data_IF_800998959515
#
_entry.id   IF_800998959515
#
_cell.length_a   1.000
_cell.length_b   1.000
_cell.length_c   1.000
_cell.angle_alpha   90.00
_cell.angle_beta   90.00
_cell.angle_gamma   90.00
#
_symmetry.space_group_name_H-M   'P 1'
#
loop_
_entity.id
_entity.type
_entity.pdbx_description
1 polymer ?
#
# COMPACT_ATOMS: atom_id res chain seq x y z
N UNK A 1 -26.95 20.73 63.69
CA UNK A 1 -26.99 21.27 62.39
C UNK A 1 -25.88 21.49 61.69
N UNK A 2 -24.91 21.83 62.07
CA UNK A 2 -23.84 22.19 61.52
C UNK A 2 -22.96 20.67 61.17
N UNK A 3 -23.22 19.54 61.49
CA UNK A 3 -22.56 18.42 60.76
C UNK A 3 -23.42 17.94 59.80
N UNK A 4 -24.51 18.18 59.33
CA UNK A 4 -25.38 17.56 57.94
C UNK A 4 -24.90 18.38 56.54
N UNK A 5 -24.44 20.02 57.32
CA UNK A 5 -23.88 20.38 56.24
C UNK A 5 -22.26 20.28 55.61
N UNK A 6 -21.81 20.09 56.43
CA UNK A 6 -20.27 19.27 55.85
C UNK A 6 -20.55 18.26 55.45
N UNK A 7 -21.57 17.24 55.58
CA UNK A 7 -21.58 16.07 55.04
C UNK A 7 -21.91 15.99 53.36
N UNK A 8 -22.87 17.40 53.25
CA UNK A 8 -23.55 17.29 51.84
C UNK A 8 -22.06 18.45 50.97
N UNK A 9 -21.60 18.92 51.54
CA UNK A 9 -20.32 19.97 50.93
C UNK A 9 -19.47 18.69 50.95
N UNK A 10 -18.91 17.57 51.53
CA UNK A 10 -17.95 16.59 50.95
C UNK A 10 -18.43 15.00 49.75
N UNK A 11 -19.84 15.41 49.67
CA UNK A 11 -20.89 14.44 48.60
C UNK A 11 -20.47 15.55 47.67
N UNK A 12 -20.28 16.60 47.30
CA UNK A 12 -20.67 17.59 45.87
C UNK A 12 -19.43 18.13 46.11
N UNK A 13 -17.82 17.97 46.75
CA UNK A 13 -16.51 18.07 46.29
C UNK A 13 -16.47 17.32 45.06
N UNK A 14 -16.75 15.64 46.19
CA UNK A 14 -16.46 13.95 45.49
C UNK A 14 -17.31 14.20 44.38
N UNK A 15 -18.68 14.36 44.31
CA UNK A 15 -19.14 14.42 42.91
C UNK A 15 -18.67 15.37 41.87
N UNK A 16 -18.43 16.52 42.20
CA UNK A 16 -17.18 17.28 41.19
C UNK A 16 -16.06 16.58 40.68
N UNK A 17 -15.27 16.14 41.75
CA UNK A 17 -13.71 15.29 40.88
C UNK A 17 -14.06 13.64 40.30
N UNK A 18 -15.23 13.10 40.57
CA UNK A 18 -15.36 12.62 39.69
C UNK A 18 -15.92 12.72 38.50
N UNK A 19 -16.85 13.52 38.29
CA UNK A 19 -17.10 14.46 37.11
C UNK A 19 -16.15 14.73 36.50
N UNK A 20 -15.26 15.63 36.66
CA UNK A 20 -13.71 16.26 36.26
C UNK A 20 -13.18 14.98 35.60
N UNK A 21 -13.15 13.94 36.59
CA UNK A 21 -12.31 12.49 36.14
C UNK A 21 -13.13 12.00 34.90
N UNK A 22 -14.07 12.20 35.13
CA UNK A 22 -15.23 11.46 33.93
C UNK A 22 -14.88 12.54 32.28
N UNK A 23 -14.93 13.54 32.64
CA UNK A 23 -14.95 14.26 31.35
C UNK A 23 -13.22 13.92 30.38
N UNK A 24 -12.13 14.23 31.57
CA UNK A 24 -11.20 13.93 31.14
C UNK A 24 -10.81 12.68 30.68
N UNK A 25 -10.93 11.57 30.70
CA UNK A 25 -11.24 10.23 30.32
C UNK A 25 -12.00 10.31 28.70
N UNK A 26 -13.01 10.66 28.86
CA UNK A 26 -14.09 10.95 27.57
C UNK A 26 -12.84 12.04 26.54
N UNK A 27 -12.53 13.13 26.75
CA UNK A 27 -11.92 14.00 25.66
C UNK A 27 -10.82 13.34 25.41
N UNK A 28 -10.17 12.89 26.49
CA UNK A 28 -8.63 11.82 25.74
C UNK A 28 -9.52 10.59 24.90
N UNK A 29 -10.35 10.05 25.06
CA UNK A 29 -11.06 9.13 24.06
C UNK A 29 -11.05 9.33 23.21
N UNK A 30 -12.12 10.71 22.64
CA UNK A 30 -12.38 11.05 21.48
C UNK A 30 -11.26 11.96 20.72
N UNK A 31 -10.20 12.30 21.29
CA UNK A 31 -9.22 12.93 20.69
C UNK A 31 -8.59 11.57 19.95
N UNK A 32 -8.20 10.50 20.17
CA UNK A 32 -7.65 9.19 20.44
C UNK A 32 -8.38 8.61 19.24
N UNK A 33 -9.59 8.33 18.63
CA UNK A 33 -10.22 8.05 17.74
C UNK A 33 -10.74 8.90 16.78
N UNK A 34 -10.54 10.36 16.63
CA UNK A 34 -10.52 11.93 15.95
C UNK A 34 -9.07 11.38 15.11
N UNK A 35 -8.18 10.99 15.79
CA UNK A 35 -6.91 10.85 14.91
C UNK A 35 -6.44 9.73 14.54
N UNK A 36 -7.07 8.62 14.94
CA UNK A 36 -7.30 7.03 14.02
C UNK A 36 -8.33 7.43 12.58
N UNK A 37 -9.44 8.18 12.84
CA UNK A 37 -10.23 8.80 11.72
C UNK A 37 -9.27 9.20 10.71
N UNK A 38 -9.00 9.95 10.69
CA UNK A 38 -8.17 11.09 10.24
C UNK A 38 -7.00 9.94 9.62
N UNK A 39 -5.89 9.90 10.34
CA UNK A 39 -5.18 8.61 9.84
C UNK A 39 -5.35 7.50 8.99
N UNK A 40 -7.11 6.98 9.23
CA UNK A 40 -7.32 6.26 8.22
C UNK A 40 -7.66 6.94 6.91
N UNK A 41 -8.47 7.58 7.08
CA UNK A 41 -9.08 8.68 5.66
C UNK A 41 -8.50 8.92 4.87
N UNK A 42 -6.29 9.33 5.04
CA UNK A 42 -5.80 9.47 4.25
C UNK A 42 -4.96 8.28 4.03
N UNK A 43 -4.70 7.33 4.43
CA UNK A 43 -4.69 5.81 3.87
C UNK A 43 -5.78 5.01 2.72
N UNK A 44 -6.87 5.39 2.96
CA UNK A 44 -8.29 5.14 2.20
C UNK A 44 -8.07 6.28 0.85
N UNK A 45 -7.39 7.68 1.15
CA UNK A 45 -7.88 8.57 0.19
C UNK A 45 -6.62 8.14 -1.12
N UNK A 46 -4.96 7.40 -0.26
CA UNK A 46 -4.35 7.02 -1.40
C UNK A 46 -4.50 6.09 -2.14
N UNK A 47 -4.93 4.93 -1.42
CA UNK A 47 -5.78 3.63 -1.70
C UNK A 47 -6.61 3.68 -3.59
N UNK A 48 -7.73 4.92 -2.68
CA UNK A 48 -8.40 5.03 -4.29
C UNK A 48 -7.71 5.62 -5.06
N UNK A 49 -6.28 6.32 -5.30
CA UNK A 49 -5.94 6.99 -5.69
C UNK A 49 -4.67 6.50 -7.04
N UNK A 50 -4.52 4.98 -6.54
CA UNK A 50 -3.99 4.47 -7.43
C UNK A 50 -4.28 3.43 -7.56
N UNK A 51 -4.46 2.88 -8.94
CA UNK A 51 -5.14 2.00 -9.89
C UNK A 51 -3.69 1.69 -11.00
N UNK A 52 -3.78 0.81 -11.39
CA UNK A 52 -2.63 -0.13 -12.46
C UNK A 52 -3.36 -1.52 -13.05
N UNK A 53 -2.72 -1.04 -14.71
CA UNK A 53 -2.93 -2.46 -15.04
C UNK A 53 -1.92 -3.10 -16.19
N UNK A 54 -1.89 -4.31 -15.63
CA UNK A 54 -0.91 -5.09 -16.46
C UNK A 54 -1.06 -4.76 -18.15
N UNK A 55 -0.54 -4.30 -19.30
CA UNK A 55 -1.08 -4.40 -20.57
C UNK A 55 -0.22 -5.33 -21.60
N UNK A 56 0.91 -6.26 -21.13
CA UNK A 56 1.62 -6.80 -21.40
C UNK A 56 0.81 -8.09 -22.02
N UNK A 57 1.14 -9.10 -23.13
CA UNK A 57 0.42 -10.00 -23.75
C UNK A 57 0.93 -11.25 -22.95
N UNK A 58 -0.69 -11.63 -22.24
CA UNK A 58 -0.27 -13.29 -21.80
C UNK A 58 -0.08 -14.43 -22.41
N UNK A 59 0.10 -14.29 -23.98
CA UNK A 59 0.35 -14.68 -25.31
C UNK A 59 1.46 -14.93 -25.92
N UNK A 60 2.47 -13.90 -25.48
CA UNK A 60 3.58 -13.69 -26.02
C UNK A 60 4.40 -15.09 -25.63
N UNK A 61 5.25 -14.93 -26.19
CA UNK A 61 6.80 -15.79 -25.61
C UNK A 61 7.77 -15.49 -24.57
N UNK A 62 7.24 -16.42 -23.03
CA UNK A 62 8.87 -15.98 -22.26
C UNK A 62 8.78 -17.22 -21.89
N UNK A 63 10.29 -16.94 -22.07
CA UNK A 63 11.83 -17.56 -21.87
C UNK A 63 12.59 -17.72 -20.40
N UNK A 64 12.93 -18.98 -19.68
CA UNK A 64 14.09 -18.39 -18.75
C UNK A 64 15.40 -18.08 -19.01
N UNK A 65 15.55 -18.19 -20.63
CA UNK A 65 17.23 -17.46 -21.01
C UNK A 65 16.70 -16.15 -21.21
N UNK A 66 15.87 -15.54 -20.59
CA UNK A 66 15.59 -13.65 -20.80
C UNK A 66 15.64 -13.07 -19.51
N UNK A 67 15.54 -11.81 -19.40
CA UNK A 67 15.06 -11.27 -18.16
C UNK A 67 13.54 -11.09 -18.63
N UNK A 68 12.63 -11.51 -17.27
CA UNK A 68 10.86 -11.39 -17.65
C UNK A 68 10.82 -9.74 -17.79
N UNK A 69 10.20 -9.23 -18.82
CA UNK A 69 9.97 -7.89 -18.89
C UNK A 69 8.35 -8.01 -19.11
N UNK A 70 7.33 -6.86 -18.25
CA UNK A 70 6.21 -6.49 -18.51
C UNK A 70 5.95 -5.23 -18.39
N UNK A 71 5.00 -4.59 -18.87
CA UNK A 71 4.59 -3.16 -19.04
C UNK A 71 3.13 -2.59 -18.47
N UNK A 72 3.30 -2.33 -17.29
CA UNK A 72 2.30 -1.44 -16.23
C UNK A 72 1.99 -0.27 -16.71
N UNK A 73 0.62 0.07 -16.70
CA UNK A 73 -0.23 1.07 -16.91
C UNK A 73 -0.63 2.05 -15.54
N UNK A 74 -0.13 2.87 -15.65
CA UNK A 74 -0.83 4.03 -14.35
C UNK A 74 -2.28 4.27 -14.82
N UNK A 75 -3.43 3.59 -14.18
CA UNK A 75 -4.90 4.24 -14.81
C UNK A 75 -5.57 4.97 -13.48
N UNK A 76 -4.84 5.24 -12.01
CA UNK A 76 -5.25 5.88 -11.27
C UNK A 76 -5.10 7.21 -11.75
N UNK A 77 -4.99 8.09 -10.49
CA UNK A 77 -5.05 9.31 -10.59
C UNK A 77 -3.86 9.91 -9.63
N UNK A 78 -3.26 9.24 -8.96
CA UNK A 78 -1.83 9.30 -8.34
C UNK A 78 -0.32 9.39 -9.36
N UNK A 79 0.76 9.57 -9.15
CA UNK A 79 2.19 9.87 -9.61
C UNK A 79 2.95 8.69 -8.50
N UNK A 80 3.47 7.85 -9.51
CA UNK A 80 4.44 6.74 -8.47
C UNK A 80 6.01 7.05 -8.79
N UNK A 81 6.41 7.40 -7.50
CA UNK A 81 8.45 7.23 -7.36
C UNK A 81 8.86 5.72 -7.90
N UNK A 82 9.44 6.22 -9.06
CA UNK A 82 10.17 4.60 -9.62
C UNK A 82 11.61 4.72 -9.88
N UNK A 83 12.34 5.96 -9.01
CA UNK A 83 13.35 5.82 -8.75
C UNK A 83 14.48 4.55 -7.98
N UNK A 84 13.96 3.51 -7.59
CA UNK A 84 14.46 2.63 -6.50
C UNK A 84 13.92 0.96 -6.55
N UNK A 85 12.84 1.19 -7.10
CA UNK A 85 11.59 0.09 -7.19
C UNK A 85 10.96 -0.19 -5.72
N UNK A 86 11.51 0.92 -5.02
CA UNK A 86 10.50 0.56 -3.15
C UNK A 86 9.22 0.65 -2.89
N UNK A 87 8.44 1.41 -4.12
CA UNK A 87 7.39 1.47 -4.38
C UNK A 87 6.12 0.15 -5.02
N UNK A 88 7.16 -1.01 -5.51
CA UNK A 88 7.02 -2.10 -6.03
C UNK A 88 7.33 -3.37 -5.22
N UNK A 89 6.18 -4.41 -5.17
CA UNK A 89 6.62 -5.67 -4.35
C UNK A 89 5.79 -6.58 -5.74
N UNK A 90 6.88 -7.88 -5.72
CA UNK A 90 6.64 -8.82 -7.06
C UNK A 90 6.98 -10.11 -6.02
N UNK A 91 5.41 -10.88 -6.61
CA UNK A 91 5.22 -12.25 -6.24
C UNK A 91 5.58 -12.95 -7.70
N UNK A 92 6.59 -13.79 -8.05
CA UNK A 92 6.38 -14.73 -9.21
C UNK A 92 6.24 -16.38 -8.82
N UNK A 93 5.62 -16.81 -9.21
CA UNK A 93 4.80 -17.91 -8.47
C UNK A 93 5.16 -18.61 -7.12
N UNK A 94 4.59 -17.69 -6.41
CA UNK A 94 4.56 -17.59 -4.58
C UNK A 94 5.95 -17.48 -4.26
N UNK A 95 7.01 -16.91 -5.10
CA UNK A 95 8.31 -16.72 -4.64
C UNK A 95 8.69 -14.59 -4.72
N UNK A 96 8.91 -14.17 -3.54
CA UNK A 96 9.19 -12.75 -3.33
C UNK A 96 10.46 -12.54 -4.08
N UNK A 97 10.57 -11.77 -4.70
CA UNK A 97 11.61 -11.12 -5.71
C UNK A 97 11.62 -9.63 -4.98
N UNK A 98 13.38 -10.21 -4.79
CA UNK A 98 13.67 -8.58 -4.02
C UNK A 98 14.01 -7.51 -4.90
N UNK A 99 13.62 -6.24 -4.51
CA UNK A 99 13.38 -4.94 -4.98
C UNK A 99 15.24 -4.79 -6.37
N UNK A 100 16.19 -5.25 -5.48
CA UNK A 100 17.65 -5.51 -6.27
C UNK A 100 17.81 -6.34 -7.20
N UNK A 101 16.61 -6.74 -7.86
CA UNK A 101 16.45 -7.36 -8.69
C UNK A 101 15.52 -6.83 -9.58
N UNK A 102 14.91 -5.96 -9.81
CA UNK A 102 14.02 -5.45 -10.14
C UNK A 102 14.35 -4.03 -10.74
N UNK A 103 14.09 -3.87 -12.14
CA UNK A 103 14.41 -2.67 -12.79
C UNK A 103 13.13 -2.02 -13.20
N UNK A 104 12.73 -0.30 -12.88
CA UNK A 104 11.56 -0.14 -13.76
C UNK A 104 12.22 1.39 -13.86
N UNK A 105 11.47 1.32 -15.16
CA UNK A 105 12.12 2.22 -16.64
C UNK A 105 10.67 3.03 -16.72
N UNK A 106 10.30 4.47 -17.23
CA UNK A 106 9.78 4.85 -18.19
C UNK A 106 9.75 4.52 -19.22
N UNK A 107 8.83 3.82 -20.01
CA UNK A 107 8.89 3.38 -21.41
C UNK A 107 9.16 5.05 -22.33
N UNK A 108 8.98 5.90 -22.21
CA UNK A 108 8.56 7.41 -23.20
C UNK A 108 9.32 8.20 -22.34
N UNK A 109 9.68 8.70 -21.09
CA UNK A 109 10.35 9.88 -20.84
C UNK A 109 11.62 9.19 -20.19
N UNK A 110 11.81 8.83 -19.08
CA UNK A 110 13.03 8.13 -18.39
C UNK A 110 12.85 9.23 -17.49
N UNK A 111 11.53 9.69 -16.67
CA UNK A 111 11.24 10.15 -15.61
C UNK A 111 11.23 9.58 -14.57
N UNK A 112 11.49 9.73 -13.06
CA UNK A 112 11.37 8.94 -12.32
C UNK A 112 10.06 9.17 -11.20
N UNK A 113 9.06 9.86 -11.80
CA UNK A 113 7.89 9.39 -11.43
C UNK A 113 6.87 9.08 -12.99
N UNK A 114 6.51 8.01 -12.30
CA UNK A 114 5.11 6.88 -13.32
C UNK A 114 3.77 7.79 -12.84
N UNK A 115 3.25 8.84 -13.67
CA UNK A 115 2.52 9.47 -13.74
C UNK A 115 1.03 9.02 -14.13
N UNK A 116 -0.12 9.02 -14.12
CA UNK A 116 -1.23 9.12 -14.30
C UNK A 116 -1.27 8.85 -15.81
N UNK A 117 -1.58 7.89 -16.50
CA UNK A 117 -1.43 7.18 -17.96
C UNK A 117 -0.76 7.05 -18.25
N UNK A 118 1.20 7.20 -17.94
CA UNK A 118 2.04 6.62 -18.49
C UNK A 118 2.15 5.39 -18.34
N UNK A 119 3.01 4.96 -19.21
CA UNK A 119 3.25 3.13 -18.82
C UNK A 119 5.19 2.80 -18.88
N UNK A 120 4.97 2.18 -17.63
CA UNK A 120 6.35 1.54 -17.03
C UNK A 120 6.70 0.06 -17.76
N UNK A 121 7.82 -0.18 -17.76
CA UNK A 121 8.22 -1.53 -18.39
C UNK A 121 9.58 -1.67 -17.01
N UNK A 122 8.52 -2.86 -16.33
CA UNK A 122 9.47 -3.46 -14.91
C UNK A 122 10.17 -5.02 -15.75
N UNK A 123 11.59 -4.53 -15.73
CA UNK A 123 12.73 -5.95 -16.19
C UNK A 123 12.64 -6.39 -14.70
N UNK A 124 12.41 -7.72 -14.61
CA UNK A 124 13.11 -8.58 -13.65
C UNK A 124 14.22 -9.44 -13.75
N UNK A 125 15.47 -8.96 -13.65
CA UNK A 125 16.55 -9.72 -13.97
C UNK A 125 16.54 -11.36 -13.85
N UNK A 126 17.25 -11.80 -14.74
CA UNK A 126 17.53 -13.31 -15.08
C UNK A 126 18.39 -14.03 -13.50
N UNK A 127 17.62 -13.85 -12.37
CA UNK A 127 17.91 -14.27 -11.11
C UNK A 127 17.34 -15.94 -10.90
N UNK A 128 18.53 -16.33 -10.33
CA UNK A 128 17.75 -17.78 -10.08
C UNK A 128 16.49 -18.10 -9.10
N UNK A 129 15.54 -16.90 -8.82
CA UNK A 129 14.62 -16.79 -8.56
C UNK A 129 13.52 -17.13 -9.47
N UNK A 130 13.42 -16.75 -10.80
CA UNK A 130 12.81 -16.32 -11.76
C UNK A 130 12.84 -17.90 -12.73
N UNK A 131 11.97 -18.78 -12.32
CA UNK A 131 11.96 -20.18 -12.59
C UNK A 131 10.87 -20.42 -13.68
N UNK A 132 11.20 -19.21 -14.98
CA UNK A 132 9.91 -19.45 -15.73
C UNK A 132 9.79 -20.68 -16.54
N UNK A 133 8.49 -21.92 -15.98
CA UNK A 133 7.80 -23.04 -15.67
C UNK A 133 7.22 -22.95 -17.24
N UNK A 134 7.78 -23.91 -18.04
CA UNK A 134 7.02 -24.56 -19.44
C UNK A 134 5.70 -25.07 -18.64
N UNK A 135 4.23 -24.06 -18.73
CA UNK A 135 3.17 -23.79 -18.46
C UNK A 135 2.72 -22.50 -17.94
N UNK A 136 1.73 -22.65 -17.31
CA UNK A 136 0.85 -21.73 -16.69
C UNK A 136 2.08 -21.30 -15.65
N UNK A 137 2.13 -19.84 -15.60
CA UNK A 137 2.89 -18.56 -14.58
C UNK A 137 2.29 -17.53 -13.99
N UNK A 138 1.87 -17.42 -12.89
CA UNK A 138 1.94 -15.97 -12.13
C UNK A 138 2.48 -15.39 -11.50
N UNK A 139 2.61 -13.82 -11.98
CA UNK A 139 3.38 -12.66 -11.18
C UNK A 139 2.01 -11.91 -10.99
N UNK A 140 2.33 -11.70 -9.16
CA UNK A 140 1.64 -10.67 -8.58
C UNK A 140 2.38 -9.27 -8.47
N UNK A 141 2.16 -8.58 -9.08
CA UNK A 141 2.39 -7.25 -8.72
C UNK A 141 1.56 -6.29 -7.83
N UNK A 142 2.09 -5.97 -6.32
CA UNK A 142 1.42 -4.62 -5.69
C UNK A 142 2.13 -3.17 -5.82
N UNK A 143 1.46 -2.43 -5.80
CA UNK A 143 2.47 -1.03 -5.67
C UNK A 143 1.05 0.00 -5.02
N UNK A 144 1.76 0.56 -3.98
CA UNK A 144 0.86 1.01 -2.67
C UNK A 144 -0.96 0.88 -2.38
N UNK A 145 -0.62 -0.88 -2.16
CA UNK A 145 -1.74 -1.19 -1.95
C UNK A 145 -2.47 -1.76 -3.14
N UNK A 146 -2.08 -1.29 -4.13
CA UNK A 146 -3.28 -2.07 -5.66
C UNK A 146 -2.37 -3.22 -5.81
N UNK A 147 -3.30 -4.27 -6.61
CA UNK A 147 -2.81 -5.34 -6.32
C UNK A 147 -3.01 -5.84 -8.18
N UNK A 148 -2.21 -6.27 -8.80
CA UNK A 148 -2.57 -7.01 -10.27
C UNK A 148 -1.69 -8.33 -10.44
N UNK A 149 -2.18 -9.04 -10.89
CA UNK A 149 -1.97 -10.43 -11.60
C UNK A 149 -1.81 -10.73 -12.71
N UNK A 150 -1.08 -11.25 -13.78
CA UNK A 150 -0.93 -11.63 -14.87
C UNK A 150 -0.37 -13.14 -14.92
N UNK A 151 -1.26 -13.80 -15.63
CA UNK A 151 -0.49 -14.85 -15.53
C UNK A 151 -0.70 -15.46 -17.14
N UNK A 152 0.62 -15.69 -17.47
CA UNK A 152 0.62 -16.12 -18.74
C UNK A 152 1.51 -17.62 -18.45
N UNK A 153 1.53 -18.27 -20.04
CA UNK A 153 2.51 -19.33 -20.34
C UNK A 153 3.99 -19.44 -20.97
N UNK A 154 4.82 -19.60 -20.47
CA UNK A 154 6.26 -20.10 -20.53
C UNK A 154 6.44 -21.24 -21.25
N UNK A 155 7.73 -20.91 -22.24
CA UNK A 155 7.78 -22.16 -23.30
C UNK A 155 9.20 -22.58 -22.84
#
# INVERSE_FOLDING_TARGET
MASVSASHLNIFIASLVIAAGVVGTLTTGVDRVSSAVDDRSLDVSQQVRMDMAIISDPGATYTTDEPLMIHVRNTGSQGVPISDASAVDIVFNGRFIPNANVDISDANSGDEIWRPGEVVEITIDDNPEIDIQSGGNRLFLTVNEDEETFEFRGT
#
